data_IF_619350441929
#
_entry.id   IF_619350441929
#
_cell.length_a   1.000
_cell.length_b   1.000
_cell.length_c   1.000
_cell.angle_alpha   90.00
_cell.angle_beta   90.00
_cell.angle_gamma   90.00
#
_symmetry.space_group_name_H-M   'P 1'
#
loop_
_entity.id
_entity.type
_entity.pdbx_description
1 polymer ?
#
# COMPACT_ATOMS: atom_id res chain seq x y z
N UNK A 1 7.52 -3.81 -16.15
CA UNK A 1 8.31 -2.63 -15.06
C UNK A 1 8.33 -2.53 -14.00
N UNK A 2 9.53 -2.52 -13.54
CA UNK A 2 10.13 -2.85 -11.59
C UNK A 2 9.57 -1.95 -11.10
N UNK A 3 8.70 -1.93 -10.24
CA UNK A 3 8.34 -1.02 -9.03
C UNK A 3 9.45 -0.40 -8.36
N UNK A 4 9.61 0.82 -8.26
CA UNK A 4 10.85 1.64 -7.71
C UNK A 4 9.89 1.99 -6.69
N UNK A 5 10.76 1.88 -5.46
CA UNK A 5 10.95 1.91 -3.87
C UNK A 5 10.51 3.68 -3.49
N UNK A 6 11.34 3.87 -4.37
CA UNK A 6 11.61 5.37 -3.80
C UNK A 6 10.27 6.55 -4.82
N UNK A 7 9.66 5.57 -5.77
CA UNK A 7 8.55 6.46 -7.14
C UNK A 7 7.48 5.81 -6.56
N UNK A 8 7.18 5.39 -5.53
CA UNK A 8 5.66 4.57 -5.24
C UNK A 8 4.26 5.16 -5.56
N UNK A 9 4.77 6.52 -4.98
CA UNK A 9 3.67 7.35 -5.25
C UNK A 9 2.95 7.68 -6.66
N UNK A 10 4.09 7.46 -7.84
CA UNK A 10 3.92 7.73 -9.31
C UNK A 10 3.60 6.37 -9.92
N UNK A 11 4.36 5.16 -8.87
CA UNK A 11 3.81 4.31 -9.47
C UNK A 11 2.25 3.87 -8.95
N UNK A 12 1.70 4.08 -8.39
CA UNK A 12 0.56 3.71 -7.53
C UNK A 12 -0.28 4.68 -8.26
N UNK A 13 -0.23 5.97 -8.64
CA UNK A 13 -1.15 6.73 -9.45
C UNK A 13 -1.67 6.14 -11.21
N UNK A 14 -0.16 6.24 -11.88
CA UNK A 14 -0.05 5.57 -12.96
C UNK A 14 -1.52 3.66 -12.60
N UNK A 15 -0.81 2.62 -12.12
CA UNK A 15 -1.71 1.87 -11.73
C UNK A 15 -3.53 2.11 -11.67
N UNK A 16 -3.40 3.16 -10.59
CA UNK A 16 -5.11 3.71 -10.88
C UNK A 16 -5.46 4.24 -11.69
N UNK A 17 -4.66 5.23 -12.66
CA UNK A 17 -4.95 5.57 -13.81
C UNK A 17 -5.45 4.36 -15.22
N UNK A 18 -4.80 3.65 -15.22
CA UNK A 18 -4.85 2.26 -16.24
C UNK A 18 -6.29 1.80 -15.15
N UNK A 19 -6.44 1.29 -14.45
CA UNK A 19 -7.67 1.04 -13.89
C UNK A 19 -8.92 1.68 -14.14
N UNK A 20 -8.68 3.21 -13.85
CA UNK A 20 -9.89 3.99 -14.19
C UNK A 20 -10.27 4.45 -16.04
N UNK A 21 -9.31 3.95 -16.35
CA UNK A 21 -9.09 4.01 -18.03
C UNK A 21 -9.84 2.72 -18.29
N UNK A 22 -10.28 1.98 -17.78
CA UNK A 22 -10.12 0.54 -18.14
C UNK A 22 -11.40 -0.08 -16.86
N UNK A 23 -12.33 0.93 -16.98
CA UNK A 23 -13.10 0.70 -15.62
C UNK A 23 -13.67 -0.60 -15.93
N UNK A 24 -14.68 -0.97 -16.78
CA UNK A 24 -15.76 -2.15 -16.74
C UNK A 24 -14.72 -3.14 -16.66
N UNK A 25 -13.65 -3.53 -17.07
CA UNK A 25 -12.90 -4.29 -16.64
C UNK A 25 -12.22 -4.60 -15.79
N UNK A 26 -12.21 -3.75 -15.10
CA UNK A 26 -11.45 -4.13 -13.43
C UNK A 26 -12.72 -4.27 -12.49
N UNK A 27 -13.74 -3.48 -13.16
CA UNK A 27 -14.76 -4.14 -12.09
C UNK A 27 -15.47 -4.80 -11.98
N UNK A 28 -15.63 -5.83 -13.23
CA UNK A 28 -15.76 -7.02 -13.65
C UNK A 28 -14.40 -8.01 -12.63
N UNK A 29 -13.59 -7.57 -12.49
CA UNK A 29 -12.22 -8.60 -12.33
C UNK A 29 -12.38 -8.58 -10.41
N UNK A 30 -12.58 -7.40 -9.78
CA UNK A 30 -12.43 -7.08 -8.52
C UNK A 30 -13.96 -7.97 -7.83
N UNK A 31 -14.77 -8.19 -9.10
CA UNK A 31 -16.64 -8.58 -8.47
C UNK A 31 -16.51 -10.22 -8.69
N UNK A 32 -15.87 -10.70 -9.43
CA UNK A 32 -15.64 -12.11 -9.67
C UNK A 32 -15.62 -12.84 -7.95
N UNK A 33 -16.21 -14.19 -7.82
CA UNK A 33 -16.25 -14.92 -6.46
C UNK A 33 -14.89 -15.17 -6.35
N UNK A 34 -13.93 -15.52 -7.53
CA UNK A 34 -12.28 -15.76 -7.03
C UNK A 34 -11.68 -14.69 -6.72
N UNK A 35 -11.77 -13.57 -6.69
CA UNK A 35 -10.74 -12.56 -6.21
C UNK A 35 -9.47 -12.58 -6.28
N UNK A 36 -9.08 -13.34 -7.22
CA UNK A 36 -7.58 -13.07 -7.85
C UNK A 36 -6.92 -11.91 -7.88
N UNK A 37 -7.69 -10.86 -8.59
CA UNK A 37 -7.79 -9.46 -9.16
C UNK A 37 -6.62 -9.56 -8.03
N UNK A 38 -7.54 -9.05 -6.53
CA UNK A 38 -7.62 -8.19 -4.97
C UNK A 38 -6.42 -8.97 -4.46
N UNK A 39 -6.68 -10.63 -4.47
CA UNK A 39 -4.99 -10.94 -4.04
C UNK A 39 -3.78 -10.71 -4.72
N UNK A 40 -3.31 -10.90 -5.60
CA UNK A 40 -2.85 -10.14 -6.63
C UNK A 40 -2.40 -8.83 -5.86
N UNK A 41 -3.13 -7.36 -5.65
CA UNK A 41 -2.89 -6.09 -5.69
C UNK A 41 -2.50 -6.45 -3.86
N UNK A 42 -3.30 -6.86 -3.17
CA UNK A 42 -2.71 -7.17 -1.52
C UNK A 42 -1.25 -7.27 -1.29
N UNK A 43 -0.99 -8.85 -2.63
CA UNK A 43 0.26 -9.17 -2.41
C UNK A 43 2.00 -8.31 -3.34
N UNK A 44 1.45 -7.69 -4.35
CA UNK A 44 1.95 -6.52 -4.69
C UNK A 44 2.33 -5.56 -3.83
N UNK A 45 1.45 -5.07 -3.17
CA UNK A 45 1.34 -3.90 -2.25
C UNK A 45 2.09 -4.18 -0.97
N UNK A 46 1.89 -5.40 -0.60
CA UNK A 46 2.44 -5.77 0.45
C UNK A 46 3.92 -5.89 0.59
N UNK A 47 4.77 -6.51 -0.62
CA UNK A 47 6.22 -6.35 -1.17
C UNK A 47 6.62 -5.03 -1.30
N UNK A 48 5.73 -4.11 -1.26
CA UNK A 48 6.13 -2.97 -1.97
C UNK A 48 6.23 -2.03 -0.57
N UNK A 49 5.28 -2.22 0.81
CA UNK A 49 5.43 -1.85 1.88
C UNK A 49 6.64 -2.31 2.54
N UNK A 50 6.87 -3.95 2.43
CA UNK A 50 7.99 -4.39 2.94
C UNK A 50 9.41 -3.53 2.86
N UNK A 51 9.36 -3.73 1.46
CA UNK A 51 10.90 -3.06 0.74
C UNK A 51 10.92 -1.77 1.37
N UNK A 52 10.03 -1.30 1.15
CA UNK A 52 10.21 0.37 1.92
C UNK A 52 10.59 0.56 2.90
N UNK A 53 10.20 -0.03 3.92
CA UNK A 53 10.02 -0.08 5.37
C UNK A 53 11.49 -0.37 5.27
N UNK A 54 12.08 -1.82 5.36
CA UNK A 54 13.62 -2.08 5.01
C UNK A 54 14.24 -1.21 4.65
N UNK A 55 13.97 -0.56 3.86
CA UNK A 55 15.23 0.40 3.33
C UNK A 55 15.30 1.34 4.08
N UNK A 56 14.23 1.78 4.33
CA UNK A 56 13.90 3.27 5.21
C UNK A 56 14.35 3.05 6.83
N UNK A 57 14.39 1.63 7.39
CA UNK A 57 14.94 0.84 8.63
C UNK A 57 16.62 1.50 8.44
N UNK A 58 17.32 0.90 6.95
CA UNK A 58 18.47 0.16 6.96
C UNK A 58 19.34 2.29 6.85
N UNK A 59 18.52 2.92 6.32
CA UNK A 59 18.70 4.33 6.35
C UNK A 59 18.95 5.42 7.44
N UNK A 60 17.95 4.80 8.60
CA UNK A 60 18.10 5.22 9.76
C UNK A 60 19.03 4.54 10.44
N UNK A 61 19.61 3.33 10.32
CA UNK A 61 20.30 2.44 11.10
C UNK A 61 19.67 1.89 12.03
N UNK A 62 18.35 1.81 12.11
CA UNK A 62 17.41 1.23 12.68
C UNK A 62 17.26 -0.15 13.80
N UNK A 63 17.41 -0.87 13.99
CA UNK A 63 17.59 -2.65 14.35
C UNK A 63 16.31 -3.02 14.79
N UNK A 64 15.27 -3.12 13.53
CA UNK A 64 14.25 -3.34 13.69
C UNK A 64 14.20 -5.36 12.91
N UNK A 65 13.56 -6.26 13.48
CA UNK A 65 13.14 -7.60 13.36
C UNK A 65 12.55 -7.70 12.11
N UNK A 66 12.76 -8.82 11.09
CA UNK A 66 12.06 -8.74 9.76
C UNK A 66 10.54 -9.28 10.30
N UNK A 67 10.26 -9.94 10.97
CA UNK A 67 9.03 -10.38 11.42
C UNK A 67 7.90 -8.75 11.79
N UNK A 68 8.89 -7.85 12.33
CA UNK A 68 7.96 -6.80 13.19
C UNK A 68 7.77 -5.99 11.59
N UNK A 69 8.71 -6.14 11.01
CA UNK A 69 8.64 -5.04 9.67
C UNK A 69 7.68 -5.95 8.39
N UNK A 70 7.73 -7.24 8.24
CA UNK A 70 6.85 -7.74 7.86
C UNK A 70 5.12 -7.72 8.42
N UNK A 71 4.91 -7.58 9.67
CA UNK A 71 3.56 -7.21 10.16
C UNK A 71 2.83 -5.93 9.51
N UNK A 72 3.55 -4.31 10.17
CA UNK A 72 3.66 -3.57 9.46
C UNK A 72 3.35 -3.37 7.74
N UNK A 73 4.21 -4.11 7.17
CA UNK A 73 4.03 -3.90 5.52
C UNK A 73 2.30 -4.64 5.50
N UNK A 74 2.32 -5.70 6.66
CA UNK A 74 1.16 -6.41 5.81
C UNK A 74 -0.17 -4.87 6.19
N UNK A 75 -0.31 -4.84 7.55
CA UNK A 75 -1.33 -3.34 7.88
C UNK A 75 -1.45 -2.63 6.82
N UNK A 76 -0.33 -2.00 6.39
CA UNK A 76 -0.34 -1.01 5.38
C UNK A 76 -0.92 -1.71 3.94
N UNK A 77 -0.62 -2.93 3.67
CA UNK A 77 -1.28 -3.40 2.49
C UNK A 77 -2.90 -3.75 3.00
N UNK A 78 -3.33 -4.08 3.87
CA UNK A 78 -4.74 -4.32 3.67
C UNK A 78 -5.20 -3.20 3.75
N UNK A 79 -5.17 -2.00 4.50
CA UNK A 79 -5.46 -0.62 4.25
C UNK A 79 -5.80 -0.16 2.79
N UNK A 80 -4.39 -0.49 1.87
CA UNK A 80 -4.42 0.46 0.77
C UNK A 80 -4.94 -0.39 -0.44
N UNK A 81 -4.99 -1.91 -0.48
CA UNK A 81 -5.41 -2.17 -0.55
C UNK A 81 -7.05 -2.52 -0.94
N UNK A 82 -7.35 -2.86 0.21
CA UNK A 82 -8.83 -2.74 0.33
C UNK A 82 -9.70 -1.54 -0.01
N UNK A 83 -8.79 -0.17 -0.21
CA UNK A 83 -9.59 0.92 -0.22
C UNK A 83 -9.15 0.91 -1.62
N UNK A 84 -8.56 0.53 -2.36
CA UNK A 84 -8.45 0.68 -4.30
C UNK A 84 -9.64 -0.60 -4.18
N UNK A 85 -10.16 -1.99 -4.00
CA UNK A 85 -10.82 -2.54 -4.08
C UNK A 85 -12.10 -1.78 -3.70
N UNK A 86 -12.58 -0.88 -2.85
CA UNK A 86 -13.69 -0.51 -2.21
C UNK A 86 -14.07 0.86 -3.89
N UNK A 87 -13.02 1.78 -3.95
CA UNK A 87 -12.96 2.72 -4.95
C UNK A 87 -13.23 2.12 -6.26
N UNK A 88 -12.93 0.77 -6.83
CA UNK A 88 -13.16 0.13 -7.55
C UNK A 88 -14.54 -0.75 -7.64
N UNK A 89 -15.40 -0.73 -6.73
CA UNK A 89 -16.64 -1.74 -6.37
C UNK A 89 -17.19 -0.79 -6.43
N UNK A 90 -17.32 0.79 -5.89
CA UNK A 90 -18.29 1.47 -5.88
C UNK A 90 -18.42 2.80 -7.18
N UNK A 91 -17.68 2.66 -8.11
CA UNK A 91 -17.90 3.15 -9.25
C UNK A 91 -16.39 4.32 -9.38
N UNK A 92 -15.51 3.93 -9.08
CA UNK A 92 -14.09 5.16 -9.11
C UNK A 92 -14.66 6.55 -9.13
N UNK A 93 -15.06 7.17 -8.19
CA UNK A 93 -15.72 8.19 -8.20
C UNK A 93 -15.09 9.15 -7.72
N UNK A 94 -13.79 9.03 -7.13
CA UNK A 94 -12.53 9.66 -6.75
C UNK A 94 -11.83 9.76 -8.06
N UNK A 95 -11.11 10.83 -8.15
CA UNK A 95 -9.90 10.76 -9.32
C UNK A 95 -8.72 9.81 -8.84
N UNK A 96 -7.71 9.20 -9.61
CA UNK A 96 -6.95 8.34 -9.00
C UNK A 96 -5.57 9.38 -8.60
N UNK A 97 -5.61 10.66 -9.05
CA UNK A 97 -4.96 11.35 -8.31
C UNK A 97 -5.31 12.15 -7.00
N UNK A 98 -6.51 11.89 -6.77
CA UNK A 98 -6.92 12.38 -5.17
C UNK A 98 -6.77 11.21 -4.26
N UNK A 99 -7.29 10.01 -5.15
CA UNK A 99 -7.13 8.91 -3.91
C UNK A 99 -5.69 8.61 -3.78
N UNK A 100 -4.61 8.50 -4.42
CA UNK A 100 -3.01 8.50 -4.64
C UNK A 100 -2.35 9.48 -3.16
N UNK A 101 -3.33 10.71 -3.57
CA UNK A 101 -3.27 12.01 -2.66
C UNK A 101 -3.45 11.64 -1.42
N UNK A 102 -4.63 10.73 -0.58
CA UNK A 102 -5.06 10.46 0.51
C UNK A 102 -4.38 9.34 0.92
N UNK A 103 -3.82 8.67 -0.17
CA UNK A 103 -3.00 7.33 0.22
C UNK A 103 -1.66 7.66 0.87
N UNK A 104 -1.04 8.66 0.05
CA UNK A 104 -0.29 9.37 0.44
C UNK A 104 0.50 10.02 2.00
N UNK A 105 -0.21 11.33 1.96
CA UNK A 105 -0.85 11.40 3.08
C UNK A 105 -0.51 10.74 4.79
N UNK A 106 -1.85 9.40 4.13
CA UNK A 106 -1.54 8.87 5.22
C UNK A 106 -0.67 7.75 5.44
N UNK A 107 0.54 7.23 4.47
CA UNK A 107 1.36 6.83 4.84
C UNK A 107 2.76 7.43 5.03
N UNK A 108 2.91 8.92 4.75
CA UNK A 108 3.47 9.08 5.25
C UNK A 108 3.97 10.05 6.95
N UNK A 109 2.26 10.25 6.61
CA UNK A 109 2.77 10.85 8.62
C UNK A 109 2.41 9.81 9.14
N UNK A 110 1.92 8.34 9.07
CA UNK A 110 2.01 7.08 10.06
C UNK A 110 3.50 6.09 10.09
N UNK A 111 4.11 6.23 8.40
CA UNK A 111 5.25 5.93 8.76
C UNK A 111 6.46 6.10 9.67
N UNK A 112 6.65 7.58 9.94
CA UNK A 112 7.41 7.92 11.04
C UNK A 112 6.61 7.64 12.59
N UNK A 113 5.50 7.83 12.54
CA UNK A 113 4.43 7.68 13.72
C UNK A 113 4.40 6.03 14.61
N UNK A 114 3.46 5.22 13.38
CA UNK A 114 3.85 4.10 13.45
C UNK A 114 4.37 3.23 13.91
N UNK A 115 6.07 3.25 13.08
CA UNK A 115 7.53 2.72 13.16
C UNK A 115 7.54 2.84 14.46
N UNK A 116 8.06 4.65 15.04
CA UNK A 116 9.13 4.69 16.06
C UNK A 116 8.05 4.31 17.22
N UNK A 117 6.85 4.35 17.12
CA UNK A 117 5.78 4.27 18.28
C UNK A 117 6.08 2.83 18.69
N UNK A 118 5.40 1.79 17.48
CA UNK A 118 5.93 0.86 17.62
C UNK A 118 7.27 0.55 18.28
N UNK A 119 8.28 0.77 17.97
CA UNK A 119 9.49 0.19 18.41
C UNK A 119 9.49 1.04 19.62
N UNK A 120 9.11 2.07 20.10
CA UNK A 120 9.31 2.17 21.92
C UNK A 120 8.52 1.60 22.86
N UNK A 121 7.39 1.20 22.19
CA UNK A 121 6.45 0.37 23.35
C UNK A 121 7.12 -0.88 23.39
N UNK A 122 7.83 -1.37 21.89
CA UNK A 122 8.36 -2.64 22.34
C UNK A 122 9.43 -3.02 23.24
N UNK A 123 10.57 -1.91 23.02
CA UNK A 123 11.31 -1.18 24.03
C UNK A 123 11.04 -1.62 25.61
N UNK A 124 9.36 -0.78 26.11
CA UNK A 124 9.15 -0.34 27.21
C UNK A 124 8.46 -1.63 27.58
N UNK A 125 7.95 -2.75 27.34
CA UNK A 125 7.50 -3.57 27.09
C UNK A 125 8.68 -5.00 27.61
#
# INVERSE_FOLDING_TARGET
EKLNVDNWVGNLKRALTVIKENQIYYENAFSQDNDEFGRYVFQVTEELFFDAIKKTQIAESNMVEEEDMAFVAKYFAYGVSGMITEWVTKGMKETPESLVNHVSRIVEHTKILEISSYLKIKDIL
#
